data_IF_537612080951
#
_entry.id   IF_537612080951
#
_cell.length_a   1.000
_cell.length_b   1.000
_cell.length_c   1.000
_cell.angle_alpha   90.00
_cell.angle_beta   90.00
_cell.angle_gamma   90.00
#
_symmetry.space_group_name_H-M   'P 1'
#
loop_
_entity.id
_entity.type
_entity.pdbx_description
1 polymer ?
#
# COMPACT_ATOMS: atom_id res chain seq x y z
N UNK A 1 -3.61 -0.53 9.46
CA UNK A 1 -4.75 -0.48 9.76
C UNK A 1 -5.56 -1.88 9.84
N UNK A 2 -6.12 -2.13 10.94
CA UNK A 2 -6.86 -3.68 11.39
C UNK A 2 -8.12 -3.10 10.99
N UNK A 3 -9.03 -4.45 10.65
CA UNK A 3 -10.66 -4.00 10.73
C UNK A 3 -10.96 -4.19 12.43
N UNK A 4 -12.01 -3.56 12.53
CA UNK A 4 -12.37 -3.51 13.59
C UNK A 4 -13.37 -4.19 13.95
N UNK A 5 -12.12 -5.01 15.63
CA UNK A 5 -12.68 -6.55 16.00
C UNK A 5 -13.88 -6.62 16.70
N UNK A 6 -14.70 -5.39 16.84
CA UNK A 6 -15.78 -5.01 17.70
C UNK A 6 -16.77 -5.37 16.78
N UNK A 7 -16.61 -4.78 15.25
CA UNK A 7 -17.86 -5.50 14.23
C UNK A 7 -17.80 -5.98 13.59
N UNK A 8 -16.59 -6.66 13.42
CA UNK A 8 -16.29 -8.40 13.20
C UNK A 8 -16.13 -9.45 13.68
N UNK A 9 -16.61 -9.43 15.26
CA UNK A 9 -17.11 -10.86 15.93
C UNK A 9 -15.22 -10.89 16.66
N UNK A 10 -14.38 -10.55 17.02
CA UNK A 10 -13.40 -10.92 17.23
C UNK A 10 -12.95 -12.63 16.62
N UNK A 11 -13.14 -12.78 15.33
CA UNK A 11 -13.08 -13.94 14.78
C UNK A 11 -11.60 -14.67 14.73
N UNK A 12 -10.74 -13.71 13.94
CA UNK A 12 -9.24 -13.82 14.22
C UNK A 12 -8.38 -12.42 14.16
N UNK A 13 -7.51 -12.63 14.25
CA UNK A 13 -6.61 -11.46 14.53
C UNK A 13 -5.69 -11.13 13.10
N UNK A 14 -5.54 -10.55 12.39
CA UNK A 14 -4.48 -9.78 11.02
C UNK A 14 -3.12 -10.02 11.47
N UNK A 15 -2.16 -10.57 10.85
CA UNK A 15 -0.80 -10.85 11.05
C UNK A 15 -0.15 -9.28 10.59
N UNK A 16 0.54 -8.78 12.11
CA UNK A 16 1.29 -7.86 11.88
C UNK A 16 3.02 -8.54 12.40
N UNK A 17 4.07 -7.57 11.69
CA UNK A 17 5.23 -8.06 11.48
C UNK A 17 5.43 -7.33 12.64
N UNK A 18 6.08 -8.40 13.96
CA UNK A 18 6.50 -7.69 15.59
C UNK A 18 7.65 -6.56 15.21
N UNK A 19 6.92 -5.93 16.35
CA UNK A 19 8.36 -4.72 16.25
C UNK A 19 9.82 -5.48 16.85
N UNK A 20 10.67 -4.81 15.85
CA UNK A 20 11.97 -5.18 15.82
C UNK A 20 12.49 -6.24 15.11
N UNK A 21 11.55 -6.88 14.30
CA UNK A 21 11.88 -7.85 13.59
C UNK A 21 12.84 -7.14 12.25
N UNK A 22 11.61 -6.62 11.34
CA UNK A 22 11.90 -5.93 10.48
C UNK A 22 12.05 -4.60 10.94
N UNK A 23 11.16 -3.75 11.29
CA UNK A 23 11.10 -2.23 11.81
C UNK A 23 11.54 -1.97 13.13
N UNK A 24 12.61 -1.08 13.24
CA UNK A 24 13.00 -0.64 14.27
C UNK A 24 12.16 0.38 14.76
N UNK A 25 11.15 0.10 16.09
CA UNK A 25 10.01 1.04 16.30
C UNK A 25 10.61 1.39 16.86
N UNK A 26 11.64 1.35 18.22
CA UNK A 26 12.55 1.52 19.14
C UNK A 26 13.26 2.84 18.48
N UNK A 27 13.72 2.33 17.80
CA UNK A 27 13.96 3.96 17.13
C UNK A 27 13.64 5.06 16.17
N UNK A 28 12.25 4.96 16.37
CA UNK A 28 11.54 5.91 15.79
C UNK A 28 10.28 6.32 16.54
N UNK A 29 11.14 7.71 17.53
CA UNK A 29 10.74 7.90 18.77
C UNK A 29 9.41 9.22 18.39
N UNK A 30 8.29 9.23 18.90
CA UNK A 30 7.10 9.94 18.75
C UNK A 30 8.06 12.02 18.06
N UNK A 31 6.96 12.42 17.22
CA UNK A 31 7.42 13.78 17.61
C UNK A 31 6.98 14.45 18.22
N UNK A 32 8.05 15.51 18.77
CA UNK A 32 7.83 16.42 19.98
C UNK A 32 6.70 17.87 19.94
N UNK A 33 6.68 17.75 18.93
CA UNK A 33 6.36 19.39 17.92
C UNK A 33 4.88 18.92 17.20
N UNK A 34 4.39 17.52 17.70
CA UNK A 34 2.62 17.81 17.06
C UNK A 34 2.24 18.39 17.40
N UNK A 35 1.47 18.81 16.65
CA UNK A 35 -0.11 19.98 16.70
C UNK A 35 -1.08 19.13 16.58
N UNK A 36 -2.26 19.01 16.93
CA UNK A 36 -3.71 18.14 15.98
C UNK A 36 -4.76 19.06 16.69
N UNK A 37 -5.57 19.32 15.45
CA UNK A 37 -6.72 19.74 15.04
C UNK A 37 -7.35 18.99 14.54
N UNK A 38 -9.01 19.15 15.18
CA UNK A 38 -9.76 18.37 14.69
C UNK A 38 -11.41 19.92 14.02
N UNK A 39 -11.53 19.48 12.54
CA UNK A 39 -12.70 20.49 12.08
C UNK A 39 -14.07 19.28 12.10
N UNK A 40 -14.92 19.51 12.87
CA UNK A 40 -16.12 18.72 13.13
C UNK A 40 -17.43 19.51 11.81
N UNK A 41 -16.80 20.24 11.35
CA UNK A 41 -17.42 21.26 10.27
C UNK A 41 -17.05 20.68 8.59
N UNK A 42 -15.91 20.35 8.66
CA UNK A 42 -14.77 19.68 7.63
C UNK A 42 -14.73 18.21 7.66
N UNK A 43 -15.10 17.93 9.08
CA UNK A 43 -14.54 16.15 9.02
C UNK A 43 -13.74 15.77 8.92
N UNK A 44 -12.20 16.84 9.83
CA UNK A 44 -11.28 16.54 8.90
C UNK A 44 -10.23 16.70 10.44
N UNK A 45 -9.45 16.03 10.26
CA UNK A 45 -8.32 15.93 11.50
C UNK A 45 -6.81 16.60 10.87
N UNK A 46 -6.21 17.20 11.35
CA UNK A 46 -5.18 17.75 10.77
C UNK A 46 -4.05 17.53 11.58
N UNK A 47 -2.79 17.28 11.48
CA UNK A 47 -1.48 17.30 12.03
C UNK A 47 -0.47 17.67 11.63
N UNK A 48 -0.04 18.67 12.58
CA UNK A 48 1.42 20.08 11.89
C UNK A 48 2.57 19.15 13.16
N UNK A 49 3.81 18.88 12.31
CA UNK A 49 4.53 18.80 12.80
C UNK A 49 5.64 19.27 12.32
N UNK A 50 6.38 20.42 13.64
CA UNK A 50 7.54 21.12 13.51
C UNK A 50 6.53 22.35 12.11
N UNK A 51 7.81 22.91 10.95
CA UNK A 51 7.21 23.95 10.54
C UNK A 51 7.06 23.17 9.20
N UNK A 52 6.81 22.30 9.00
CA UNK A 52 6.83 22.41 7.52
C UNK A 52 6.02 20.86 6.78
N UNK A 53 5.83 19.70 7.85
CA UNK A 53 5.08 18.66 7.65
C UNK A 53 3.83 19.18 8.08
N UNK A 54 2.60 18.84 7.02
CA UNK A 54 0.83 18.92 7.81
C UNK A 54 0.93 17.38 7.09
N UNK A 55 -0.03 16.50 7.57
CA UNK A 55 -0.83 15.63 7.74
C UNK A 55 -2.65 15.89 8.04
N UNK A 56 -3.03 15.15 6.78
CA UNK A 56 -4.69 16.10 6.78
C UNK A 56 -5.07 14.44 6.75
N UNK A 57 -6.35 14.25 7.13
CA UNK A 57 -7.31 12.98 7.32
C UNK A 57 -8.63 13.78 7.01
N UNK A 58 -9.45 13.32 5.84
CA UNK A 58 -10.54 13.63 5.58
C UNK A 58 -11.24 12.34 6.48
N UNK A 59 -12.30 12.52 7.06
CA UNK A 59 -12.99 11.04 7.75
C UNK A 59 -13.62 10.29 7.20
N UNK A 60 -14.97 11.74 5.89
CA UNK A 60 -15.99 10.64 5.24
C UNK A 60 -15.63 9.58 4.01
N UNK A 61 -14.08 10.45 3.44
CA UNK A 61 -13.25 9.03 2.50
C UNK A 61 -12.38 8.37 2.45
N UNK A 62 -11.83 8.59 3.84
CA UNK A 62 -10.75 8.25 4.36
C UNK A 62 -9.53 8.64 3.57
N UNK A 63 -9.45 9.84 3.20
CA UNK A 63 -8.46 10.23 2.41
C UNK A 63 -6.98 10.85 3.25
N UNK A 64 -5.88 10.26 3.38
CA UNK A 64 -5.15 11.12 4.29
C UNK A 64 -3.87 12.02 2.88
N UNK A 65 -3.87 13.54 3.29
CA UNK A 65 -3.10 13.73 2.26
C UNK A 65 -1.77 14.41 3.22
N UNK A 66 -0.63 14.37 2.93
CA UNK A 66 0.61 14.65 3.33
C UNK A 66 1.36 15.84 2.32
N UNK A 67 0.78 16.93 3.52
CA UNK A 67 1.96 18.15 2.58
C UNK A 67 3.43 18.68 3.38
N UNK A 68 4.40 19.17 2.66
CA UNK A 68 5.65 19.39 2.73
C UNK A 68 5.89 21.04 2.91
N UNK A 69 6.06 21.83 3.57
CA UNK A 69 6.31 23.38 2.80
C UNK A 69 5.63 23.83 2.52
N UNK A 70 3.93 23.63 2.80
CA UNK A 70 2.94 23.82 2.02
C UNK A 70 2.53 23.06 1.05
N UNK A 71 3.38 22.01 -0.20
CA UNK A 71 2.99 21.62 -1.01
C UNK A 71 2.65 20.05 -0.66
N UNK A 72 1.55 19.73 -1.18
CA UNK A 72 1.65 17.79 -1.34
C UNK A 72 2.14 17.52 -2.02
N UNK A 73 3.15 16.22 -1.22
CA UNK A 73 3.70 15.27 -2.27
C UNK A 73 3.51 13.70 -2.13
N UNK A 74 2.02 13.56 -1.20
CA UNK A 74 1.67 12.17 -1.18
C UNK A 74 0.43 12.22 -0.89
N UNK A 75 -0.38 11.31 -1.36
CA UNK A 75 -1.70 11.28 -0.97
C UNK A 75 -2.74 10.11 -0.73
N UNK A 76 -3.06 9.68 -0.01
CA UNK A 76 -3.23 7.91 0.39
C UNK A 76 -4.94 7.92 0.26
N UNK A 77 -5.15 7.03 -0.64
CA UNK A 77 -6.30 6.80 -0.53
C UNK A 77 -7.55 7.70 -2.02
N UNK A 78 -6.25 8.28 -2.52
CA UNK A 78 -6.69 10.04 -3.59
C UNK A 78 -8.02 8.94 -4.38
N UNK A 79 -7.78 7.50 -5.07
CA UNK A 79 -8.59 7.13 -6.08
C UNK A 79 -9.34 5.88 -5.51
N UNK A 80 -9.87 6.16 -4.16
CA UNK A 80 -10.59 5.38 -3.50
C UNK A 80 -10.48 4.05 -3.47
N UNK A 81 -9.42 3.50 -3.52
CA UNK A 81 -9.13 1.95 -4.02
C UNK A 81 -8.60 0.82 -2.40
N UNK A 82 -8.95 1.78 -1.23
CA UNK A 82 -8.82 1.11 0.14
C UNK A 82 -9.87 -0.11 -0.02
N UNK A 83 -9.21 -1.28 0.27
CA UNK A 83 -9.88 -2.27 0.47
C UNK A 83 -9.28 -3.02 1.58
N UNK A 84 -10.61 -3.56 2.09
CA UNK A 84 -9.69 -4.24 3.54
C UNK A 84 -11.11 -5.89 3.72
N UNK A 85 -10.39 -6.83 3.00
CA UNK A 85 -11.82 -8.06 3.10
C UNK A 85 -11.77 -8.63 4.30
N UNK A 86 -13.12 -8.35 4.96
CA UNK A 86 -13.18 -8.21 6.35
C UNK A 86 -13.54 -9.85 7.07
N UNK A 87 -13.19 -10.01 7.92
CA UNK A 87 -12.85 -11.92 8.43
C UNK A 87 -14.36 -12.52 8.93
N UNK A 88 -14.28 -13.34 7.75
CA UNK A 88 -15.99 -14.41 8.14
C UNK A 88 -15.35 -15.72 8.76
N UNK A 89 -16.47 -16.49 8.90
CA UNK A 89 -15.95 -17.47 9.56
C UNK A 89 -16.29 -18.48 8.49
N UNK A 90 -15.17 -19.82 8.60
CA UNK A 90 -15.36 -20.32 7.46
C UNK A 90 -16.09 -21.09 6.65
N UNK A 91 -15.91 -20.93 5.09
CA UNK A 91 -16.97 -21.45 3.91
C UNK A 91 -18.27 -20.30 4.12
N UNK A 92 -18.26 -19.70 5.12
CA UNK A 92 -19.32 -18.38 4.80
C UNK A 92 -18.63 -17.40 3.68
N UNK A 93 -20.03 -17.66 2.52
CA UNK A 93 -19.99 -16.49 1.46
C UNK A 93 -20.89 -15.48 2.24
N UNK A 94 -21.40 -15.05 3.03
CA UNK A 94 -21.89 -14.19 3.85
C UNK A 94 -21.62 -13.06 4.22
N UNK A 95 -21.25 -11.85 3.78
CA UNK A 95 -20.70 -10.73 3.88
C UNK A 95 -20.89 -10.88 5.46
N UNK A 96 -19.77 -10.36 5.98
CA UNK A 96 -19.74 -9.99 7.65
C UNK A 96 -20.41 -8.62 8.24
N UNK A 97 -20.40 -7.83 7.56
CA UNK A 97 -21.33 -6.68 7.64
C UNK A 97 -22.96 -6.53 6.89
N UNK A 98 -23.54 -7.61 6.34
CA UNK A 98 -24.65 -7.35 6.08
C UNK A 98 -25.46 -5.97 5.21
N UNK A 99 -24.24 -5.53 4.56
CA UNK A 99 -24.82 -4.87 3.34
C UNK A 99 -26.02 -4.91 2.75
N UNK A 100 -26.51 -4.13 1.54
CA UNK A 100 -27.75 -4.43 1.10
C UNK A 100 -26.72 -5.11 -0.49
N UNK A 101 -27.26 -5.52 -0.72
CA UNK A 101 -26.67 -5.77 -2.46
C UNK A 101 -27.18 -4.41 -3.32
N UNK A 102 -26.12 -3.76 -3.48
CA UNK A 102 -26.19 -2.64 -4.51
C UNK A 102 -24.99 -3.32 -5.59
N UNK A 103 -25.55 -2.67 -7.16
CA UNK A 103 -24.11 -2.78 -7.94
C UNK A 103 -23.60 -1.02 -7.78
N UNK A 104 -24.12 -0.49 -7.89
CA UNK A 104 -23.61 1.08 -7.79
C UNK A 104 -23.53 1.47 -6.65
N UNK A 105 -22.89 0.72 -5.21
CA UNK A 105 -22.11 0.94 -4.29
C UNK A 105 -20.63 0.48 -4.49
N UNK A 106 -19.64 1.27 -3.90
CA UNK A 106 -18.37 0.90 -3.95
C UNK A 106 -18.24 0.12 -2.14
N UNK A 107 -17.79 -1.14 -2.46
CA UNK A 107 -17.43 -1.74 -1.21
C UNK A 107 -15.91 -1.82 -1.01
N UNK A 108 -15.55 -1.88 0.09
CA UNK A 108 -14.20 -1.64 0.65
C UNK A 108 -14.11 -3.48 1.01
N UNK A 109 -14.75 -3.86 1.01
CA UNK A 109 -14.66 -5.55 1.28
C UNK A 109 -15.14 -5.80 -0.50
N UNK A 110 -14.34 -6.39 -1.77
CA UNK A 110 -15.16 -6.28 -2.78
C UNK A 110 -15.56 -7.80 -2.36
N UNK A 111 -15.03 -8.79 -1.62
CA UNK A 111 -15.60 -10.22 -1.79
C UNK A 111 -17.44 -9.77 -0.47
N UNK A 112 -17.77 -8.35 -0.56
CA UNK A 112 -18.82 -8.30 -0.04
C UNK A 112 -19.81 -7.61 -1.49
N UNK A 113 -19.28 -7.86 -2.43
CA UNK A 113 -20.44 -7.12 -3.61
C UNK A 113 -20.84 -7.88 -4.29
N UNK A 114 -21.63 -6.96 -4.75
CA UNK A 114 -22.97 -8.25 -5.64
C UNK A 114 -22.21 -9.16 -6.76
N UNK A 115 -22.45 -10.78 -6.94
CA UNK A 115 -21.70 -11.19 -7.95
C UNK A 115 -21.40 -12.28 -7.45
N UNK A 116 -20.99 -13.42 -8.04
CA UNK A 116 -19.67 -14.51 -8.25
C UNK A 116 -18.39 -14.03 -7.11
N UNK A 117 -17.47 -14.33 -6.45
CA UNK A 117 -16.19 -14.46 -6.05
C UNK A 117 -15.14 -15.48 -6.00
N UNK A 118 -15.35 -15.92 -7.37
CA UNK A 118 -14.61 -17.35 -7.56
C UNK A 118 -13.22 -17.44 -6.91
N UNK A 119 -12.67 -18.41 -5.97
CA UNK A 119 -11.10 -18.10 -5.59
C UNK A 119 -11.28 -17.47 -4.13
N UNK A 120 -12.55 -17.05 -3.74
CA UNK A 120 -12.57 -16.50 -2.34
C UNK A 120 -12.56 -17.40 -1.01
N UNK A 121 -12.52 -18.72 -1.63
CA UNK A 121 -12.78 -19.98 -0.70
C UNK A 121 -11.10 -21.10 -1.58
N UNK A 122 -11.50 -22.38 -1.22
CA UNK A 122 -10.80 -23.32 -1.53
C UNK A 122 -10.12 -22.91 -3.38
N UNK A 123 -9.04 -23.13 -3.38
CA UNK A 123 -8.74 -22.44 -4.92
C UNK A 123 -7.36 -24.05 -5.26
N UNK A 124 -7.60 -23.90 -6.60
CA UNK A 124 -6.47 -24.99 -6.91
C UNK A 124 -5.43 -24.64 -8.07
N UNK A 125 -4.42 -24.46 -8.03
CA UNK A 125 -3.43 -23.98 -9.30
C UNK A 125 -2.58 -25.22 -9.14
N UNK A 126 -2.19 -25.86 -10.40
CA UNK A 126 -1.10 -26.74 -10.83
C UNK A 126 -1.65 -27.89 -10.05
N UNK A 127 -2.44 -28.58 -9.46
CA UNK A 127 -2.45 -29.84 -8.57
C UNK A 127 -2.80 -29.45 -7.11
N UNK A 128 -2.43 -28.64 -6.95
CA UNK A 128 -2.33 -28.03 -5.32
C UNK A 128 -3.57 -27.21 -4.86
N UNK A 129 -3.86 -28.05 -3.95
CA UNK A 129 -5.07 -27.11 -3.31
C UNK A 129 -5.03 -26.34 -2.19
N UNK A 130 -5.13 -24.89 -2.36
CA UNK A 130 -4.79 -24.15 -1.18
C UNK A 130 -6.62 -24.04 -0.70
N UNK A 131 -6.88 -24.41 1.05
CA UNK A 131 -7.73 -25.04 1.54
C UNK A 131 -8.61 -23.44 1.67
N UNK A 132 -8.22 -22.72 1.88
CA UNK A 132 -8.10 -21.39 2.22
C UNK A 132 -9.45 -21.07 3.56
N UNK A 133 -9.38 -21.40 4.91
CA UNK A 133 -10.06 -22.12 5.60
C UNK A 133 -10.10 -20.65 6.66
N UNK A 134 -9.71 -19.91 6.21
CA UNK A 134 -10.07 -17.97 6.20
C UNK A 134 -10.78 -17.09 5.46
N UNK A 135 -10.79 -17.79 4.02
CA UNK A 135 -11.55 -17.00 3.13
C UNK A 135 -10.87 -15.72 2.30
N UNK A 136 -11.29 -15.06 2.00
CA UNK A 136 -10.61 -13.80 1.89
C UNK A 136 -10.27 -13.13 2.91
N UNK A 137 -9.05 -12.46 2.51
CA UNK A 137 -8.46 -11.77 3.64
C UNK A 137 -7.68 -10.57 3.03
N UNK A 138 -7.74 -10.09 1.65
CA UNK A 138 -7.32 -9.37 1.03
C UNK A 138 -7.24 -8.02 1.52
N UNK A 139 -5.79 -6.96 1.83
CA UNK A 139 -5.47 -5.75 2.27
C UNK A 139 -4.68 -5.06 0.61
N UNK A 140 -5.58 -3.69 1.03
CA UNK A 140 -4.58 -2.46 -0.46
C UNK A 140 -5.26 -1.32 -0.05
N UNK A 141 -4.10 -0.47 -1.03
CA UNK A 141 -4.89 1.19 -0.99
C UNK A 141 -3.89 1.32 -1.86
N UNK A 142 -4.85 3.09 -2.50
CA UNK A 142 -3.61 3.53 -3.27
C UNK A 142 -3.02 4.36 -2.58
N UNK A 143 -1.70 4.86 -3.02
CA UNK A 143 -1.20 5.89 -2.80
C UNK A 143 -0.25 6.94 -3.91
N UNK A 144 -0.75 7.86 -4.34
CA UNK A 144 -0.48 9.45 -5.16
C UNK A 144 0.97 10.10 -4.98
N UNK A 145 1.80 9.84 -5.56
CA UNK A 145 2.71 10.65 -5.99
C UNK A 145 2.59 12.21 -6.58
N UNK A 146 2.57 13.35 -6.04
CA UNK A 146 2.25 14.30 -7.05
C UNK A 146 3.25 14.50 -7.97
N UNK A 147 3.18 15.10 -9.01
CA UNK A 147 4.01 15.55 -10.12
C UNK A 147 5.21 14.86 -10.08
N UNK A 148 5.58 13.21 -10.42
CA UNK A 148 6.36 12.30 -10.16
C UNK A 148 7.11 12.71 -11.71
N UNK A 149 8.17 12.13 -12.11
CA UNK A 149 8.49 12.14 -13.19
C UNK A 149 10.13 10.82 -13.64
N UNK A 150 9.89 10.48 -11.99
CA UNK A 150 10.29 9.19 -12.38
C UNK A 150 10.33 8.13 -11.08
N UNK A 151 10.26 6.76 -10.84
CA UNK A 151 10.10 6.19 -9.63
C UNK A 151 11.30 5.01 -9.93
N UNK A 152 11.33 5.09 -8.58
CA UNK A 152 12.78 3.60 -8.09
C UNK A 152 12.02 2.75 -6.79
N UNK A 153 12.76 1.63 -6.94
CA UNK A 153 12.35 0.73 -6.32
C UNK A 153 11.90 -0.34 -6.25
N UNK A 154 11.00 -1.57 -5.63
CA UNK A 154 10.60 -2.65 -6.07
C UNK A 154 11.12 -3.87 -5.83
N UNK A 155 12.50 -3.63 -5.25
CA UNK A 155 13.35 -5.15 -5.71
C UNK A 155 12.28 -5.76 -5.09
N UNK A 156 12.68 -7.86 -5.78
CA UNK A 156 13.79 -7.69 -6.67
C UNK A 156 12.99 -8.09 -7.64
N UNK A 157 14.02 -7.82 -9.05
CA UNK A 157 13.19 -7.79 -10.88
C UNK A 157 14.41 -7.84 -11.28
N UNK A 158 13.77 -9.02 -12.59
CA UNK A 158 14.32 -9.78 -13.98
C UNK A 158 14.95 -7.98 -14.57
N UNK A 159 15.82 -7.18 -14.40
CA UNK A 159 15.87 -6.37 -15.57
C UNK A 159 17.06 -5.13 -15.06
N UNK A 160 17.99 -4.77 -16.39
CA UNK A 160 18.46 -3.69 -16.49
C UNK A 160 18.65 -2.78 -16.11
N UNK A 161 17.58 -2.06 -15.76
CA UNK A 161 16.95 -0.64 -15.61
C UNK A 161 16.45 -0.67 -13.68
N UNK A 162 17.52 0.50 -13.11
CA UNK A 162 16.93 0.86 -12.27
C UNK A 162 15.29 1.77 -12.04
N UNK A 163 15.13 2.00 -13.19
CA UNK A 163 13.94 2.96 -13.19
C UNK A 163 13.01 2.37 -13.68
N UNK A 164 11.58 1.98 -12.73
CA UNK A 164 9.95 1.47 -12.99
C UNK A 164 9.77 1.30 -14.03
N UNK A 165 9.44 0.38 -14.68
CA UNK A 165 7.84 0.21 -15.64
C UNK A 165 6.92 0.97 -15.32
N UNK A 166 6.08 2.28 -16.02
CA UNK A 166 4.64 2.19 -15.61
C UNK A 166 4.32 2.33 -16.52
N UNK A 167 2.95 1.88 -16.24
CA UNK A 167 1.44 1.62 -17.48
C UNK A 167 0.88 0.34 -17.22
N UNK A 168 0.53 -0.29 -16.47
CA UNK A 168 -0.77 -1.75 -16.25
C UNK A 168 -0.53 -1.83 -14.84
N UNK A 169 -2.12 -2.29 -15.16
CA UNK A 169 -3.47 -2.93 -14.36
C UNK A 169 -3.14 -4.32 -14.88
N UNK A 170 -2.35 -4.71 -15.66
CA UNK A 170 -2.63 -6.08 -16.46
C UNK A 170 -1.91 -7.01 -15.73
N UNK A 171 -1.84 -8.24 -15.49
CA UNK A 171 -1.25 -9.15 -14.61
C UNK A 171 0.08 -9.48 -14.99
N UNK A 172 0.69 -9.00 -16.34
CA UNK A 172 2.29 -8.92 -16.77
C UNK A 172 2.83 -7.75 -16.62
N UNK A 173 2.01 -6.91 -16.13
CA UNK A 173 2.66 -5.45 -15.72
C UNK A 173 2.57 -4.84 -14.70
N UNK A 174 2.12 -5.52 -13.37
CA UNK A 174 2.16 -5.84 -11.82
C UNK A 174 3.30 -6.03 -11.24
N UNK A 175 3.68 -5.41 -11.22
CA UNK A 175 4.99 -6.37 -9.51
C UNK A 175 4.48 -6.74 -8.51
N UNK A 176 5.37 -7.92 -8.37
CA UNK A 176 5.04 -8.82 -7.05
C UNK A 176 6.24 -9.22 -6.53
N UNK A 177 5.65 -9.36 -5.00
CA UNK A 177 6.83 -9.58 -4.28
C UNK A 177 6.00 -11.20 -3.27
N UNK A 178 6.47 -12.44 -4.03
CA UNK A 178 6.59 -13.33 -3.63
C UNK A 178 7.89 -14.77 -3.66
N UNK A 179 8.66 -14.54 -2.62
CA UNK A 179 9.88 -15.36 -2.89
C UNK A 179 10.00 -16.88 -3.49
N UNK A 180 10.27 -16.71 -4.60
CA UNK A 180 10.56 -18.15 -4.90
C UNK A 180 10.93 -18.78 -6.26
N UNK A 181 11.49 -19.48 -6.07
CA UNK A 181 12.62 -20.24 -7.47
C UNK A 181 12.13 -20.17 -8.54
N UNK A 182 12.47 -18.70 -9.02
CA UNK A 182 12.18 -19.33 -10.60
C UNK A 182 13.26 -19.36 -11.30
N UNK A 183 13.26 -20.43 -12.15
CA UNK A 183 14.82 -21.29 -12.65
C UNK A 183 14.49 -20.42 -14.02
N UNK A 184 15.46 -19.86 -14.58
CA UNK A 184 15.64 -19.29 -15.78
C UNK A 184 14.84 -17.67 -16.11
N UNK A 185 14.54 -16.72 -15.70
CA UNK A 185 13.79 -16.09 -14.55
C UNK A 185 13.91 -14.70 -16.15
N UNK A 186 13.04 -14.25 -16.48
CA UNK A 186 13.16 -13.34 -17.91
C UNK A 186 13.79 -11.80 -17.74
N UNK A 187 14.76 -11.34 -18.37
CA UNK A 187 15.80 -9.89 -18.24
C UNK A 187 14.71 -9.05 -18.94
N UNK A 188 14.29 -8.20 -18.59
CA UNK A 188 14.18 -7.22 -19.40
C UNK A 188 12.42 -7.26 -20.21
N UNK A 189 12.32 -8.66 -20.16
CA UNK A 189 11.01 -9.41 -21.24
C UNK A 189 9.75 -9.30 -20.58
N UNK A 190 8.79 -9.96 -20.60
CA UNK A 190 7.44 -10.15 -20.00
C UNK A 190 7.54 -10.87 -19.10
N UNK A 191 6.85 -10.18 -18.15
CA UNK A 191 7.25 -10.68 -16.68
C UNK A 191 8.27 -10.10 -15.84
N UNK A 192 9.02 -9.79 -16.41
CA UNK A 192 10.43 -8.88 -15.51
C UNK A 192 9.64 -8.34 -14.12
N UNK A 193 8.65 -7.98 -14.06
CA UNK A 193 7.78 -7.49 -12.60
C UNK A 193 7.55 -8.76 -12.11
N UNK A 194 7.64 -9.56 -12.40
CA UNK A 194 7.05 -10.82 -11.77
C UNK A 194 8.07 -11.39 -10.74
N UNK A 195 7.74 -11.94 -9.54
CA UNK A 195 8.37 -11.97 -8.16
C UNK A 195 9.63 -13.03 -8.68
N UNK A 196 10.74 -12.94 -7.51
CA UNK A 196 12.10 -13.68 -7.95
C UNK A 196 12.38 -14.26 -6.68
N UNK A 197 13.81 -13.92 -5.81
CA UNK A 197 14.17 -14.74 -4.79
C UNK A 197 13.51 -13.68 -3.60
N UNK A 198 13.75 -12.13 -3.92
CA UNK A 198 13.69 -11.25 -2.24
C UNK A 198 12.62 -10.18 -2.88
N UNK A 199 12.24 -10.00 -1.63
CA UNK A 199 11.19 -8.87 -2.01
C UNK A 199 11.67 -7.60 -0.58
N UNK A 200 11.97 -6.33 -1.58
CA UNK A 200 12.17 -4.92 -0.99
C UNK A 200 11.16 -3.57 -1.14
N UNK A 201 9.76 -4.01 -0.74
CA UNK A 201 8.48 -3.32 -0.85
C UNK A 201 8.70 -1.66 -0.50
N UNK A 202 10.14 -1.33 -1.15
CA UNK A 202 9.81 -0.15 -1.04
C UNK A 202 9.64 1.55 -2.32
N UNK A 203 8.94 1.56 -2.41
CA UNK A 203 8.77 2.77 -3.75
C UNK A 203 9.35 4.04 -3.45
N UNK A 204 10.40 4.69 -3.99
CA UNK A 204 10.50 6.29 -4.10
C UNK A 204 9.97 6.65 -5.37
N UNK A 205 9.46 8.20 -5.28
CA UNK A 205 9.07 9.09 -6.46
C UNK A 205 10.36 9.59 -6.37
N UNK A 206 10.71 10.14 -7.84
CA UNK A 206 11.19 11.63 -8.26
C UNK A 206 10.55 12.65 -8.37
N UNK A 207 9.99 13.86 -7.98
CA UNK A 207 9.49 15.24 -7.95
C UNK A 207 10.04 16.31 -8.00
N UNK A 208 8.96 17.31 -8.52
CA UNK A 208 9.62 18.16 -8.88
C UNK A 208 9.01 19.46 -8.03
N UNK A 209 9.58 20.36 -7.38
CA UNK A 209 8.77 21.18 -6.59
C UNK A 209 9.55 23.00 -7.26
N UNK A 210 8.67 23.86 -6.50
CA UNK A 210 8.94 24.77 -6.82
C UNK A 210 10.21 25.55 -7.28
N UNK A 211 10.31 26.26 -8.53
CA UNK A 211 11.53 26.57 -8.89
C UNK A 211 12.12 25.80 -9.51
N UNK A 212 11.88 24.40 -9.54
CA UNK A 212 12.39 23.64 -10.73
C UNK A 212 13.30 22.56 -9.67
N UNK A 213 12.98 22.45 -8.13
CA UNK A 213 13.94 21.87 -7.54
C UNK A 213 13.40 20.20 -6.99
N UNK A 214 14.32 19.28 -7.32
CA UNK A 214 14.17 18.35 -7.25
C UNK A 214 13.74 17.68 -5.85
N UNK A 215 12.90 16.91 -5.42
CA UNK A 215 12.90 15.92 -4.11
C UNK A 215 12.36 14.46 -4.61
N UNK A 216 12.32 14.22 -3.40
CA UNK A 216 11.91 12.36 -3.56
C UNK A 216 11.25 12.05 -2.05
N UNK A 217 9.65 11.63 -2.83
CA UNK A 217 9.15 10.89 -1.75
C UNK A 217 8.82 9.24 -1.81
N UNK A 218 9.47 8.82 -0.97
CA UNK A 218 9.30 7.23 -0.55
C UNK A 218 8.11 6.97 0.17
N UNK A 219 7.57 5.29 0.07
CA UNK A 219 6.60 4.45 0.89
C UNK A 219 8.02 3.62 1.11
N UNK A 220 7.58 2.65 2.49
CA UNK A 220 8.10 1.17 2.62
C UNK A 220 6.73 0.89 2.95
N UNK A 221 6.06 -0.18 2.70
CA UNK A 221 5.00 -1.17 2.60
C UNK A 221 5.13 -2.50 3.22
N UNK A 222 4.81 -2.54 4.62
CA UNK A 222 5.55 -3.39 5.72
C UNK A 222 4.19 -4.34 6.07
N UNK A 223 3.96 -5.71 4.76
CA UNK A 223 3.78 -6.92 4.48
C UNK A 223 4.11 -7.97 4.17
N UNK A 224 4.17 -9.23 4.95
CA UNK A 224 5.00 -10.16 4.39
C UNK A 224 4.33 -11.39 3.31
N UNK A 225 2.81 -11.08 3.07
CA UNK A 225 2.28 -12.06 2.20
C UNK A 225 2.30 -11.60 0.84
N UNK A 226 2.06 -12.29 -0.22
CA UNK A 226 1.96 -12.10 -1.58
C UNK A 226 1.01 -10.55 -1.90
N UNK A 227 2.32 -9.85 -1.97
CA UNK A 227 2.03 -8.52 -2.65
C UNK A 227 2.21 -8.31 -4.38
N UNK A 228 1.13 -7.69 -4.58
CA UNK A 228 0.57 -6.93 -5.61
C UNK A 228 0.89 -5.79 -5.92
N UNK A 229 1.51 -5.08 -6.61
CA UNK A 229 1.67 -3.64 -7.13
C UNK A 229 1.74 -3.05 -8.29
N UNK A 230 0.46 -2.39 -8.39
CA UNK A 230 0.60 -1.66 -10.14
C UNK A 230 1.07 -0.14 -9.67
N UNK A 231 1.52 0.44 -11.25
CA UNK A 231 1.83 2.06 -10.86
C UNK A 231 1.39 2.24 -12.53
N UNK A 232 0.54 3.17 -12.25
CA UNK A 232 0.12 4.32 -13.53
C UNK A 232 0.21 5.61 -13.47
N UNK A 233 -0.11 6.71 -14.48
CA UNK A 233 -0.01 7.50 -14.52
C UNK A 233 1.95 8.20 -14.50
N UNK A 234 2.41 9.19 -14.04
CA UNK A 234 4.03 9.52 -14.14
C UNK A 234 3.72 10.13 -15.26
N UNK A 235 5.50 10.85 -15.17
CA UNK A 235 6.40 11.75 -16.45
C UNK A 235 6.09 13.07 -16.73
N UNK A 236 5.75 14.18 -15.33
CA UNK A 236 5.04 15.47 -15.31
C UNK A 236 3.94 15.10 -14.72
N UNK A 237 3.06 13.53 -14.41
CA UNK A 237 1.82 13.60 -14.13
C UNK A 237 2.04 13.17 -12.24
N UNK A 238 1.14 12.86 -12.02
CA UNK A 238 1.28 11.94 -11.05
C UNK A 238 1.18 10.60 -11.32
N UNK A 239 2.14 10.46 -10.27
CA UNK A 239 2.17 8.50 -9.82
C UNK A 239 0.89 8.33 -8.88
N UNK A 240 0.49 7.28 -9.29
CA UNK A 240 -0.63 6.27 -8.79
C UNK A 240 0.23 5.28 -8.56
N UNK A 241 0.18 4.38 -7.48
CA UNK A 241 0.13 3.29 -6.78
C UNK A 241 -0.77 2.35 -5.71
N UNK A 242 -0.93 1.54 -6.56
CA UNK A 242 -1.84 0.26 -5.57
C UNK A 242 -0.96 -0.38 -5.19
N UNK A 243 -0.65 -0.95 -3.89
CA UNK A 243 -0.49 -2.12 -2.89
C UNK A 243 -1.78 -3.21 -2.59
N UNK A 244 -1.54 -4.30 -3.03
CA UNK A 244 -2.70 -5.00 -2.56
C UNK A 244 -1.82 -6.13 -1.74
N UNK A 245 -2.11 -6.65 -0.83
CA UNK A 245 -1.70 -8.00 0.35
C UNK A 245 -2.76 -9.05 0.19
N UNK A 246 -2.16 -10.06 -0.07
CA UNK A 246 -3.04 -11.27 0.33
C UNK A 246 -3.44 -11.60 1.64
N UNK A 247 -2.64 -10.98 2.33
CA UNK A 247 -3.26 -11.15 3.76
C UNK A 247 -2.74 -9.25 4.95
N UNK A 248 -2.58 -10.32 6.50
CA UNK A 248 -1.96 -8.79 7.49
C UNK A 248 -2.73 -7.67 7.58
N UNK A 249 -1.97 -6.42 7.63
CA UNK A 249 -2.72 -5.49 7.81
C UNK A 249 -1.98 -4.50 6.73
N UNK A 250 -2.94 -3.15 6.80
CA UNK A 250 -2.17 -2.43 5.72
C UNK A 250 -1.30 -1.33 7.01
N UNK A 251 0.00 -1.62 6.50
CA UNK A 251 1.16 -0.87 7.50
C UNK A 251 2.18 -0.39 6.11
N UNK A 252 2.31 1.09 6.42
CA UNK A 252 3.30 1.88 5.70
C UNK A 252 4.37 3.02 6.28
N UNK A 253 5.13 3.14 6.36
CA UNK A 253 6.09 4.36 6.23
C UNK A 253 5.67 4.71 5.31
N UNK A 254 6.06 6.44 5.51
CA UNK A 254 6.20 7.53 4.90
C UNK A 254 7.13 8.11 4.92
N UNK A 255 8.16 8.67 3.87
CA UNK A 255 9.41 9.52 3.17
C UNK A 255 9.24 10.51 3.19
N UNK A 256 7.84 11.71 3.24
CA UNK A 256 7.95 12.94 2.51
C UNK A 256 8.84 13.92 2.18
N UNK A 257 8.97 14.38 0.96
CA UNK A 257 9.56 15.88 0.48
C UNK A 257 11.17 15.51 0.81
N UNK A 258 11.64 14.40 0.89
CA UNK A 258 13.30 14.48 1.40
C UNK A 258 14.38 14.50 0.32
N UNK A 259 15.49 14.65 0.65
CA UNK A 259 16.59 14.38 -0.39
C UNK A 259 17.16 12.99 -0.11
N UNK A 260 17.64 12.49 -1.26
CA UNK A 260 18.04 10.99 -1.07
C UNK A 260 18.71 10.31 -0.38
N UNK A 261 19.90 11.24 0.55
CA UNK A 261 20.41 11.06 1.42
C UNK A 261 20.02 10.72 2.95
N UNK A 262 18.96 11.82 3.22
CA UNK A 262 17.84 11.57 4.01
C UNK A 262 17.38 10.89 4.06
N UNK A 263 16.38 10.47 2.56
CA UNK A 263 15.39 9.07 2.83
C UNK A 263 16.71 7.60 3.24
N UNK A 264 17.36 7.59 2.75
CA UNK A 264 18.30 6.48 2.91
C UNK A 264 18.67 6.36 4.46
N UNK A 265 18.99 7.53 5.00
CA UNK A 265 19.72 7.06 6.79
C UNK A 265 18.02 7.14 7.27
N UNK A 266 16.60 7.79 6.93
CA UNK A 266 15.57 7.71 7.67
C UNK A 266 15.34 6.21 7.44
N UNK A 267 15.43 5.55 5.66
CA UNK A 267 15.24 3.97 5.56
C UNK A 267 16.17 2.86 6.40
N UNK A 268 17.50 3.28 6.81
CA UNK A 268 18.38 2.56 7.57
C UNK A 268 18.16 2.47 8.95
N UNK A 269 17.28 4.02 9.68
CA UNK A 269 16.96 3.97 11.25
C UNK A 269 15.93 2.91 11.57
N UNK A 270 14.98 2.90 10.32
CA UNK A 270 13.76 1.96 10.68
C UNK A 270 13.73 0.58 10.57
N UNK A 271 14.94 0.13 9.42
CA UNK A 271 14.94 -1.33 9.15
C UNK A 271 15.98 -1.72 9.48
N UNK A 272 17.21 -1.29 10.17
CA UNK A 272 18.95 -1.18 10.34
C UNK A 272 19.70 -1.68 8.82
#
# INVERSE_FOLDING_TARGET
>A
MDENHAIVGFIRTRYVIPSGDIIQDDNMPLAKDLEYTYSQEEKTSTFRVGKSLVVTLMHDDVILTVAVDGQIVQTINSKKRLVIEGTRYEYSNKCPFNLPDRYDAKYIDPACSPGTHDGSWAETYEGYTDAKPHGPSLVGVDVTFTEAYAAYGLQERGTTSSKLKIGGTSDLSLYRFFNLDYYAYPVDGDRAQGAIYGAIPTLTAVQEGPGSTTFTSSLLWVNPSDTLVSLTGCCGEDLITTFVSESGVIDFLLYPGMKPQEFSTAYHRTTG
#
